data_IF_872369384445
#
_entry.id   IF_872369384445
#
_cell.length_a   1.000
_cell.length_b   1.000
_cell.length_c   1.000
_cell.angle_alpha   90.00
_cell.angle_beta   90.00
_cell.angle_gamma   90.00
#
_symmetry.space_group_name_H-M   'P 1'
#
loop_
_entity.id
_entity.type
_entity.pdbx_description
1 polymer ?
#
# COMPACT_ATOMS: atom_id res chain seq x y z
N UNK A 1 9.69 -15.95 -7.58
CA UNK A 1 10.06 -14.44 -7.76
C UNK A 1 8.67 -13.55 -8.43
N UNK A 2 8.34 -13.84 -9.54
CA UNK A 2 7.00 -13.40 -10.34
C UNK A 2 6.04 -13.15 -9.58
N UNK A 3 5.61 -14.13 -8.66
CA UNK A 3 4.42 -13.99 -7.62
C UNK A 3 4.33 -12.70 -6.80
N UNK A 4 5.61 -13.13 -6.32
CA UNK A 4 6.55 -11.75 -5.35
C UNK A 4 6.24 -10.53 -6.34
N UNK A 5 6.51 -10.59 -7.54
CA UNK A 5 6.19 -9.04 -8.59
C UNK A 5 4.62 -8.94 -8.12
N UNK A 6 4.14 -9.73 -8.65
CA UNK A 6 2.73 -9.48 -9.67
C UNK A 6 2.08 -8.82 -8.11
N UNK A 7 2.18 -9.55 -6.93
CA UNK A 7 1.21 -9.22 -5.90
C UNK A 7 1.94 -7.64 -5.07
N UNK A 8 3.09 -7.52 -5.34
CA UNK A 8 3.66 -6.12 -4.95
C UNK A 8 3.54 -5.24 -5.77
N UNK A 9 3.61 -5.38 -6.92
CA UNK A 9 3.32 -4.58 -8.15
C UNK A 9 1.70 -3.85 -8.20
N UNK A 10 0.94 -4.51 -8.01
CA UNK A 10 -0.68 -4.65 -8.29
C UNK A 10 -1.25 -4.55 -6.99
N UNK A 11 -0.73 -4.97 -5.91
CA UNK A 11 -0.67 -4.12 -3.97
C UNK A 11 -0.64 -2.70 -4.16
N UNK A 12 0.36 -2.53 -4.82
CA UNK A 12 1.15 -0.80 -5.04
C UNK A 12 0.28 -0.09 -5.56
N UNK A 13 0.16 -0.35 -6.89
CA UNK A 13 -0.88 0.17 -7.56
C UNK A 13 -2.09 0.23 -6.70
N UNK A 14 -2.92 -0.33 -6.53
CA UNK A 14 -4.28 -0.01 -5.77
C UNK A 14 -4.62 0.33 -4.83
N UNK A 15 -3.00 0.40 -3.84
CA UNK A 15 -2.87 1.12 -2.12
C UNK A 15 -2.77 2.83 -3.08
N UNK A 16 -2.08 2.66 -3.71
CA UNK A 16 -1.82 4.19 -3.82
C UNK A 16 -3.20 4.92 -4.66
N UNK A 17 -3.50 4.09 -5.58
CA UNK A 17 -4.94 5.29 -6.24
C UNK A 17 -6.11 5.51 -5.02
N UNK A 18 -6.22 3.94 -4.38
CA UNK A 18 -7.42 4.10 -3.55
C UNK A 18 -7.51 4.92 -2.08
N UNK A 19 -6.21 4.83 -1.76
CA UNK A 19 -5.57 5.82 -0.78
C UNK A 19 -5.68 7.62 -0.59
N UNK A 20 -4.91 7.53 -2.34
CA UNK A 20 -4.81 8.98 -2.67
C UNK A 20 -6.31 9.97 -3.31
N UNK A 21 -7.32 8.84 -3.83
CA UNK A 21 -8.77 9.16 -4.39
C UNK A 21 -9.35 9.53 -2.63
N UNK A 22 -9.40 8.73 -1.67
CA UNK A 22 -9.85 8.68 -0.20
C UNK A 22 -8.98 9.75 0.53
N UNK A 23 -7.77 10.31 0.23
CA UNK A 23 -7.72 11.24 0.53
C UNK A 23 -7.85 12.43 0.66
N UNK A 24 -7.85 12.35 -0.77
CA UNK A 24 -8.48 13.84 -1.45
C UNK A 24 -9.62 14.27 -1.02
N UNK A 25 -11.06 12.77 -0.72
CA UNK A 25 -11.78 13.16 -0.39
C UNK A 25 -11.78 14.05 0.78
N UNK A 26 -11.49 13.56 1.67
CA UNK A 26 -11.42 13.66 3.11
C UNK A 26 -10.34 15.00 3.29
N UNK A 27 -9.50 15.59 2.51
CA UNK A 27 -9.01 16.64 2.47
C UNK A 27 -9.86 17.70 1.86
N UNK A 28 -10.38 17.90 0.94
CA UNK A 28 -10.58 18.49 0.08
C UNK A 28 -12.18 19.29 0.16
N UNK A 29 -13.08 18.10 0.30
CA UNK A 29 -14.62 18.04 0.54
C UNK A 29 -15.34 18.56 1.78
N UNK A 30 -15.99 18.99 2.20
CA UNK A 30 -16.60 19.35 2.95
C UNK A 30 -17.83 18.61 3.24
N UNK A 31 -18.53 17.86 3.79
CA UNK A 31 -19.73 17.33 3.75
C UNK A 31 -20.01 16.96 5.53
N UNK A 32 -21.30 16.50 5.84
CA UNK A 32 -21.57 16.15 7.37
C UNK A 32 -21.44 15.23 7.59
N UNK A 33 -20.83 14.77 8.10
CA UNK A 33 -20.03 13.69 9.76
C UNK A 33 -18.50 13.40 8.95
N UNK A 34 -17.83 14.19 8.17
CA UNK A 34 -16.26 14.40 7.45
C UNK A 34 -15.75 13.70 8.95
N UNK A 35 -15.31 14.49 9.69
CA UNK A 35 -14.96 14.04 11.14
C UNK A 35 -14.94 12.84 12.03
N UNK A 36 -16.31 12.78 11.69
CA UNK A 36 -17.06 11.02 12.42
C UNK A 36 -16.33 10.07 11.39
N UNK A 37 -16.71 9.87 10.18
CA UNK A 37 -16.19 8.80 9.20
C UNK A 37 -14.58 8.72 9.21
N UNK A 38 -13.85 10.14 9.22
CA UNK A 38 -12.37 9.51 9.64
C UNK A 38 -11.38 9.42 10.58
N UNK A 39 -12.37 9.54 11.74
CA UNK A 39 -12.29 8.95 13.28
C UNK A 39 -12.66 7.28 13.04
N UNK A 40 -13.75 7.09 12.12
CA UNK A 40 -13.62 5.68 11.92
C UNK A 40 -12.78 4.63 11.48
N UNK A 41 -12.60 5.78 10.08
CA UNK A 41 -11.37 4.81 9.44
C UNK A 41 -9.99 4.91 10.31
N UNK A 42 -9.69 6.05 10.89
CA UNK A 42 -8.66 5.63 11.85
C UNK A 42 -8.72 4.53 13.07
N UNK A 43 -9.89 4.42 14.06
CA UNK A 43 -10.25 3.51 14.61
C UNK A 43 -10.05 2.22 14.20
N UNK A 44 -9.97 1.57 12.78
CA UNK A 44 -9.66 0.70 12.28
C UNK A 44 -7.92 0.06 12.35
N UNK A 45 -7.67 1.16 12.68
CA UNK A 45 -5.74 0.54 13.11
C UNK A 45 -5.58 0.29 13.74
N UNK A 46 -6.51 0.24 15.22
CA UNK A 46 -6.47 -0.42 16.11
C UNK A 46 -6.88 -1.56 16.11
N UNK A 47 -7.45 -2.30 15.59
CA UNK A 47 -7.94 -3.40 14.88
C UNK A 47 -6.36 -4.38 14.74
N UNK A 48 -5.76 -5.43 15.35
CA UNK A 48 -4.74 -5.81 14.40
C UNK A 48 -5.16 -7.01 13.48
N UNK A 49 -4.15 -7.18 13.01
CA UNK A 49 -4.67 -8.10 11.44
C UNK A 49 -5.04 -9.67 12.06
N UNK A 50 -4.10 -9.81 13.39
CA UNK A 50 -3.99 -11.22 13.27
C UNK A 50 -5.34 -11.62 14.64
N UNK A 51 -6.40 -10.44 14.51
CA UNK A 51 -7.47 -10.91 14.70
C UNK A 51 -8.06 -11.37 13.70
N UNK A 52 -8.39 -10.46 12.51
CA UNK A 52 -9.29 -10.44 11.98
C UNK A 52 -8.62 -11.48 10.73
N UNK A 53 -7.94 -12.16 10.73
CA UNK A 53 -7.14 -12.96 9.67
C UNK A 53 -7.53 -14.93 9.61
N UNK A 54 -8.67 -15.07 10.47
CA UNK A 54 -9.66 -15.91 10.76
C UNK A 54 -10.71 -15.49 9.79
N UNK A 55 -11.58 -14.51 10.06
CA UNK A 55 -12.74 -13.84 9.61
C UNK A 55 -12.15 -13.88 8.05
N UNK A 56 -11.28 -13.39 7.71
CA UNK A 56 -10.74 -13.32 6.20
C UNK A 56 -10.58 -14.47 5.66
N UNK A 57 -9.88 -15.00 6.36
CA UNK A 57 -10.02 -16.16 5.61
C UNK A 57 -11.17 -17.19 5.08
N UNK A 58 -12.29 -16.94 6.55
CA UNK A 58 -13.54 -17.61 6.21
C UNK A 58 -14.16 -17.12 4.98
N UNK A 59 -14.11 -15.69 4.50
CA UNK A 59 -14.74 -14.75 3.67
C UNK A 59 -13.97 -15.25 2.59
N UNK A 60 -12.90 -15.72 2.27
CA UNK A 60 -12.04 -15.41 0.76
C UNK A 60 -12.19 -17.02 0.35
N UNK A 61 -12.59 -18.15 1.39
CA UNK A 61 -13.22 -19.50 1.15
C UNK A 61 -14.26 -19.30 0.28
N UNK A 62 -15.59 -18.56 1.11
CA UNK A 62 -16.30 -18.94 0.64
C UNK A 62 -16.56 -17.99 -1.04
N UNK A 63 -15.36 -16.85 -1.38
CA UNK A 63 -15.42 -16.34 -2.59
C UNK A 63 -14.72 -17.89 -3.38
N UNK A 64 -13.97 -18.47 -3.25
CA UNK A 64 -12.83 -19.33 -3.73
C UNK A 64 -11.74 -18.79 -4.42
N UNK A 65 -11.44 -17.74 -3.38
CA UNK A 65 -10.15 -17.20 -3.39
C UNK A 65 -8.75 -17.54 -2.83
N UNK A 66 -9.25 -18.84 -1.43
CA UNK A 66 -8.03 -19.74 -1.22
C UNK A 66 -7.35 -20.33 -2.34
N UNK A 67 -5.74 -20.33 -1.86
CA UNK A 67 -4.61 -20.73 -3.04
C UNK A 67 -4.99 -20.26 -4.43
N UNK A 68 -5.34 -19.10 -4.23
CA UNK A 68 -5.16 -17.75 -5.54
C UNK A 68 -4.08 -16.63 -5.18
N UNK A 69 -3.48 -15.66 -6.04
CA UNK A 69 -2.70 -14.63 -5.60
C UNK A 69 -3.78 -13.81 -4.95
N UNK A 70 -5.70 -13.58 -5.36
CA UNK A 70 -6.68 -12.55 -5.41
C UNK A 70 -6.86 -11.79 -3.77
N UNK A 71 -6.78 -12.83 -2.98
CA UNK A 71 -6.62 -12.53 -1.12
C UNK A 71 -5.93 -11.47 -0.89
N UNK A 72 -4.28 -11.27 -1.48
CA UNK A 72 -3.32 -10.79 -1.35
C UNK A 72 -3.49 -9.18 -2.32
N UNK A 73 -3.88 -9.21 -3.61
CA UNK A 73 -4.02 -7.99 -4.39
C UNK A 73 -5.08 -7.25 -3.90
N UNK A 74 -6.45 -8.11 -4.00
CA UNK A 74 -7.97 -7.19 -3.93
C UNK A 74 -8.07 -6.34 -2.74
N UNK A 75 -7.96 -6.68 -1.66
CA UNK A 75 -8.40 -5.77 -0.27
C UNK A 75 -7.56 -4.72 -0.84
N UNK A 76 -6.23 -4.61 -1.35
CA UNK A 76 -5.30 -3.25 -1.10
C UNK A 76 -6.39 -1.99 -2.17
N UNK A 77 -7.19 -2.94 -3.19
CA UNK A 77 -7.60 -1.40 -3.59
C UNK A 77 -9.09 -1.10 -3.08
N UNK A 78 -9.38 -1.23 -1.72
CA UNK A 78 -10.40 -0.21 -1.13
C UNK A 78 -9.41 0.21 0.00
N UNK A 79 -8.19 0.85 0.02
CA UNK A 79 -7.67 1.53 0.75
C UNK A 79 -7.39 1.24 2.04
N UNK A 80 -6.36 1.87 3.08
CA UNK A 80 -5.54 1.33 3.90
C UNK A 80 -6.26 2.88 5.25
N UNK A 81 -6.08 2.63 6.15
CA UNK A 81 -6.35 4.05 6.57
C UNK A 81 -5.12 4.83 7.39
N UNK A 82 -4.31 3.72 7.33
CA UNK A 82 -2.86 4.29 7.29
C UNK A 82 -1.92 5.61 6.32
N UNK A 83 -2.28 4.77 5.33
CA UNK A 83 -1.60 5.44 4.07
C UNK A 83 -2.82 6.73 3.64
N UNK A 84 -4.46 6.40 4.06
CA UNK A 84 -5.10 7.83 3.92
C UNK A 84 -4.49 8.91 4.28
N UNK A 85 -4.49 8.40 5.84
CA UNK A 85 -3.71 9.03 6.99
C UNK A 85 -3.10 10.16 6.32
N UNK A 86 -1.78 9.74 6.02
CA UNK A 86 -0.44 10.13 5.49
C UNK A 86 -0.57 10.67 4.39
N UNK A 87 -1.05 10.58 3.42
CA UNK A 87 -1.64 11.44 2.32
C UNK A 87 -2.39 12.38 2.44
N UNK A 88 -3.75 12.48 3.29
CA UNK A 88 -4.19 13.45 3.95
C UNK A 88 -3.38 14.57 4.54
N UNK A 89 -2.68 14.11 5.34
CA UNK A 89 -1.90 15.42 5.97
C UNK A 89 -1.22 16.04 5.29
N UNK A 90 -0.75 15.15 4.04
CA UNK A 90 0.22 16.21 3.01
C UNK A 90 -0.74 17.14 2.41
N UNK A 91 -1.86 16.39 2.00
CA UNK A 91 -2.86 17.66 0.69
C UNK A 91 -3.54 19.00 1.80
N UNK A 92 -3.59 18.30 3.36
CA UNK A 92 -3.95 19.46 4.22
C UNK A 92 -3.07 20.26 4.74
N UNK A 93 -1.69 20.33 3.91
CA UNK A 93 -0.84 21.27 4.00
C UNK A 93 -0.53 22.27 2.66
N UNK A 94 -1.66 21.84 1.24
CA UNK A 94 -1.33 22.72 0.12
C UNK A 94 -2.35 23.67 0.23
N UNK A 95 -1.70 25.05 -0.20
CA UNK A 95 -3.00 25.83 -0.06
C UNK A 95 -4.24 25.81 -1.09
N UNK A 96 -5.56 25.93 -0.04
CA UNK A 96 -6.53 26.38 -1.43
C UNK A 96 -6.70 27.07 -2.66
N UNK A 97 -6.07 27.91 -2.82
CA UNK A 97 -5.72 28.70 -3.94
C UNK A 97 -5.40 28.15 -4.85
N UNK A 98 -4.73 27.07 -5.11
CA UNK A 98 -4.66 25.99 -6.30
C UNK A 98 -6.18 25.69 -7.15
N UNK A 99 -6.79 24.85 -6.07
CA UNK A 99 -8.47 24.37 -6.35
C UNK A 99 -9.02 25.73 -6.55
N UNK A 100 -9.08 26.93 -6.08
CA UNK A 100 -10.19 28.06 -6.10
C UNK A 100 -9.79 28.51 -7.78
N UNK A 101 -8.05 28.98 -7.92
CA UNK A 101 -7.70 29.08 -9.57
C UNK A 101 -8.48 28.11 -10.10
N UNK A 102 -8.10 27.12 -10.00
CA UNK A 102 -8.69 25.77 -11.12
C UNK A 102 -10.15 25.76 -11.33
N UNK A 103 -10.60 26.24 -10.57
CA UNK A 103 -12.10 26.40 -10.94
C UNK A 103 -12.77 28.02 -11.35
N UNK A 104 -12.09 28.54 -11.34
CA UNK A 104 -11.85 29.59 -11.96
C UNK A 104 -12.35 29.26 -13.96
N UNK A 105 -11.15 28.53 -13.47
CA UNK A 105 -10.79 28.39 -15.29
C UNK A 105 -11.97 27.19 -15.47
N UNK A 106 -12.44 26.89 -14.57
CA UNK A 106 -13.87 25.75 -15.27
C UNK A 106 -13.22 24.30 -14.85
N UNK A 107 -12.85 24.29 -14.58
CA UNK A 107 -12.24 22.49 -14.32
C UNK A 107 -12.72 22.49 -13.40
N UNK A 108 -13.30 21.12 -13.90
CA UNK A 108 -14.48 20.39 -13.08
C UNK A 108 -13.33 19.30 -11.43
N UNK A 109 -13.64 18.63 -10.57
CA UNK A 109 -13.20 18.07 -9.43
C UNK A 109 -12.32 17.16 -9.96
N UNK A 110 -12.73 16.26 -11.21
CA UNK A 110 -11.95 15.04 -11.44
C UNK A 110 -11.00 15.69 -12.16
N UNK A 111 -10.79 16.80 -12.98
CA UNK A 111 -9.41 17.33 -13.37
C UNK A 111 -8.88 18.12 -12.50
N UNK A 112 -9.40 18.73 -11.42
CA UNK A 112 -8.68 18.91 -10.58
C UNK A 112 -7.79 18.19 -9.95
N UNK A 113 -8.29 17.12 -9.51
CA UNK A 113 -7.57 16.03 -8.73
C UNK A 113 -6.48 15.48 -9.75
N UNK A 114 -6.64 14.81 -10.89
CA UNK A 114 -6.14 14.53 -11.84
C UNK A 114 -4.54 15.51 -12.24
N UNK A 115 -5.15 16.58 -12.76
CA UNK A 115 -4.55 17.52 -13.22
C UNK A 115 -3.22 18.23 -12.32
N UNK A 116 -4.11 18.53 -11.13
CA UNK A 116 -3.59 19.55 -10.10
C UNK A 116 -2.75 18.99 -8.46
N UNK A 117 -3.27 17.94 -8.04
CA UNK A 117 -3.14 17.20 -7.09
C UNK A 117 -2.20 16.22 -7.38
N UNK A 118 -2.73 15.26 -7.82
CA UNK A 118 -1.72 14.40 -8.21
C UNK A 118 -0.39 14.48 -8.78
N UNK A 119 0.16 15.38 -9.45
CA UNK A 119 1.28 15.98 -9.61
C UNK A 119 2.15 16.55 -8.36
N UNK A 120 1.00 17.39 -7.75
CA UNK A 120 1.86 18.23 -6.62
C UNK A 120 1.91 17.14 -5.25
N UNK A 121 1.01 15.96 -5.38
CA UNK A 121 1.13 14.14 -4.23
C UNK A 121 2.45 13.49 -4.59
N UNK A 122 3.24 13.88 -5.59
CA UNK A 122 4.23 13.15 -6.27
C UNK A 122 4.76 12.43 -5.04
N UNK A 123 5.41 13.86 -4.65
CA UNK A 123 6.34 12.84 -3.17
C UNK A 123 5.40 12.04 -2.11
N UNK A 124 4.28 12.62 -1.55
CA UNK A 124 3.41 11.51 -0.67
C UNK A 124 3.35 10.58 -1.57
N UNK A 125 2.89 9.91 -2.98
CA UNK A 125 2.71 8.76 -3.42
C UNK A 125 3.59 8.18 -3.58
N UNK A 126 4.83 8.70 -3.66
CA UNK A 126 6.28 7.67 -3.94
C UNK A 126 6.32 7.29 -2.59
N UNK A 127 6.18 8.04 -1.49
CA UNK A 127 6.06 7.67 0.22
C UNK A 127 5.68 6.42 0.25
N UNK A 128 4.21 6.16 0.43
CA UNK A 128 2.97 5.17 0.42
C UNK A 128 3.49 3.89 -0.63
N UNK A 129 3.89 4.35 -1.62
CA UNK A 129 4.36 3.37 -3.05
C UNK A 129 5.93 2.96 -2.04
N UNK A 130 6.42 3.23 -1.82
CA UNK A 130 7.39 2.55 -1.35
C UNK A 130 7.54 2.08 0.18
N UNK A 131 6.73 2.73 1.28
CA UNK A 131 6.27 1.91 2.42
C UNK A 131 5.58 0.74 2.27
N UNK A 132 4.03 0.95 1.49
CA UNK A 132 3.69 -0.67 0.72
C UNK A 132 4.38 -1.75 0.26
N UNK A 133 5.47 -0.92 -0.72
CA UNK A 133 5.95 -2.37 -1.35
C UNK A 133 6.85 -2.64 -0.81
N UNK A 134 7.49 -2.20 -0.02
CA UNK A 134 8.18 -2.91 1.54
C UNK A 134 7.67 -3.57 2.16
N UNK A 135 6.74 -3.53 2.62
CA UNK A 135 5.56 -4.19 3.41
C UNK A 135 5.19 -5.33 3.21
N UNK A 136 4.51 -5.76 1.89
CA UNK A 136 4.15 -6.48 0.47
C UNK A 136 4.78 -7.47 0.30
N UNK A 137 6.54 -6.41 -0.15
CA UNK A 137 7.91 -7.74 -0.69
C UNK A 137 8.20 -8.54 0.19
N UNK A 138 8.36 -7.89 1.85
CA UNK A 138 8.41 -8.86 2.77
C UNK A 138 7.56 -9.68 3.38
N UNK A 139 5.56 -9.37 3.12
CA UNK A 139 4.85 -10.59 3.71
C UNK A 139 5.13 -12.03 3.25
N UNK A 140 5.25 -12.35 4.57
CA UNK A 140 4.92 -13.98 4.80
C UNK A 140 3.81 -14.47 5.01
N UNK A 141 3.21 -13.82 6.13
CA UNK A 141 1.95 -14.41 7.40
C UNK A 141 0.70 -14.53 5.92
N UNK A 142 0.46 -13.15 5.52
CA UNK A 142 -0.30 -13.59 4.52
C UNK A 142 -0.78 -14.55 3.17
N UNK A 143 0.62 -14.96 2.58
CA UNK A 143 0.75 -15.60 1.56
C UNK A 143 0.84 -17.25 2.42
N UNK A 144 0.98 -17.30 3.58
CA UNK A 144 1.41 -18.67 4.27
C UNK A 144 0.05 -19.39 4.73
N UNK A 145 -0.93 -18.23 4.49
CA UNK A 145 -2.07 -18.54 5.24
C UNK A 145 -3.25 -18.76 3.87
N UNK A 146 -2.99 -17.67 2.83
CA UNK A 146 -3.58 -17.91 1.90
C UNK A 146 -3.48 -18.99 0.36
N UNK A 147 -1.65 -19.27 0.55
CA UNK A 147 -1.39 -20.33 -0.42
C UNK A 147 -1.25 -21.28 -0.13
N UNK A 148 -1.47 -22.52 -0.70
CA UNK A 148 -1.13 -24.02 -0.78
C UNK A 148 -0.42 -24.36 -1.41
N UNK A 149 -0.38 -23.92 -2.69
CA UNK A 149 0.60 -24.43 -4.09
C UNK A 149 1.99 -24.19 -3.62
N UNK A 150 2.86 -24.42 -3.99
CA UNK A 150 4.21 -24.33 -3.88
C UNK A 150 4.53 -23.05 -5.86
N UNK A 151 3.95 -23.63 -6.77
CA UNK A 151 4.03 -22.95 -7.37
C UNK A 151 3.20 -21.22 -7.36
N UNK A 152 2.49 -20.97 -6.52
CA UNK A 152 1.87 -19.94 -6.40
C UNK A 152 2.88 -19.04 -4.92
N UNK A 153 3.29 -19.84 -4.58
CA UNK A 153 4.71 -18.83 -3.22
C UNK A 153 4.89 -17.52 -3.86
N UNK A 154 4.97 -16.77 -2.99
CA UNK A 154 6.01 -15.50 -2.66
C UNK A 154 7.56 -16.12 -2.35
N UNK A 155 8.49 -14.96 -2.98
CA UNK A 155 9.53 -15.67 -2.35
C UNK A 155 9.98 -15.45 -0.94
N UNK A 156 9.22 -14.70 0.11
CA UNK A 156 9.62 -15.02 1.42
C UNK A 156 8.84 -15.96 1.94
N UNK A 157 7.34 -16.34 1.36
CA UNK A 157 7.09 -18.19 1.74
C UNK A 157 7.82 -18.87 1.46
N UNK A 158 8.54 -18.69 0.11
CA UNK A 158 9.65 -19.69 -0.34
C UNK A 158 10.88 -19.70 0.23
N UNK A 159 11.50 -18.67 0.64
CA UNK A 159 12.42 -18.65 1.73
C UNK A 159 12.33 -19.42 2.64
N UNK A 160 11.09 -19.50 3.62
CA UNK A 160 10.37 -20.10 4.99
C UNK A 160 10.31 -21.68 4.32
N UNK A 161 10.01 -22.44 2.91
CA UNK A 161 10.31 -23.71 2.79
C UNK A 161 11.34 -24.58 3.06
N UNK A 162 12.41 -23.40 2.57
CA UNK A 162 13.94 -24.18 2.56
C UNK A 162 14.48 -24.06 4.68
N UNK A 163 13.81 -24.03 5.29
CA UNK A 163 13.92 -24.01 6.85
C UNK A 163 13.26 -25.55 7.06
N UNK A 164 13.90 -26.32 6.42
CA UNK A 164 13.03 -28.09 7.46
C UNK A 164 12.80 -28.58 9.14
N UNK A 165 12.53 -28.93 9.36
CA UNK A 165 12.32 -29.35 10.73
C UNK A 165 13.68 -30.34 10.95
N UNK A 166 14.42 -31.12 9.78
CA UNK A 166 15.11 -32.16 10.29
C UNK A 166 16.54 -31.67 9.71
N UNK A 167 16.36 -30.67 8.49
CA UNK A 167 17.54 -30.25 7.89
C UNK A 167 17.21 -28.69 7.57
N UNK A 168 18.30 -27.70 7.35
CA UNK A 168 18.17 -26.40 7.14
C UNK A 168 18.90 -26.47 6.10
N UNK A 169 18.68 -26.08 4.64
CA UNK A 169 18.77 -25.75 3.31
C UNK A 169 19.60 -24.49 3.60
N UNK A 170 21.16 -24.60 3.65
CA UNK A 170 21.85 -22.66 4.01
C UNK A 170 21.98 -22.30 2.58
N UNK A 171 22.68 -22.57 1.71
CA UNK A 171 23.21 -22.40 0.53
C UNK A 171 21.63 -21.92 -0.32
N UNK A 172 20.60 -22.51 -0.46
CA UNK A 172 19.54 -21.56 -0.99
C UNK A 172 19.04 -20.81 -0.47
N UNK A 173 19.09 -20.76 1.05
CA UNK A 173 18.21 -19.48 1.57
C UNK A 173 18.87 -18.39 1.70
N UNK A 174 20.74 -18.63 1.30
CA UNK A 174 21.72 -17.91 1.25
C UNK A 174 21.19 -16.74 -0.30
N UNK A 175 20.85 -17.44 -1.68
CA UNK A 175 20.48 -17.62 -2.23
C UNK A 175 19.65 -16.29 -2.80
N UNK A 176 18.17 -17.32 -2.09
CA UNK A 176 17.03 -16.72 -2.09
C UNK A 176 17.35 -15.24 -1.55
N UNK A 177 17.97 -15.05 -0.05
CA UNK A 177 17.61 -13.37 0.46
C UNK A 177 18.85 -12.75 -0.21
N UNK A 178 19.68 -12.96 -0.86
CA UNK A 178 20.26 -11.76 -2.19
C UNK A 178 19.49 -11.19 -2.91
N UNK A 179 18.66 -12.55 -3.75
CA UNK A 179 17.31 -12.04 -4.39
C UNK A 179 16.97 -11.04 -3.92
N UNK A 180 16.05 -11.33 -2.78
CA UNK A 180 14.88 -10.61 -1.96
C UNK A 180 15.33 -9.03 -1.73
N UNK A 181 17.23 -8.65 -1.13
CA UNK A 181 17.52 -7.83 -1.01
C UNK A 181 17.86 -6.68 -1.82
N UNK A 182 17.62 -7.22 -2.98
CA UNK A 182 18.06 -6.74 -4.27
C UNK A 182 16.80 -5.57 -4.47
N UNK A 183 15.43 -5.86 -5.07
CA UNK A 183 14.78 -4.84 -5.10
C UNK A 183 14.22 -3.84 -4.18
N UNK A 184 14.16 -3.87 -2.66
CA UNK A 184 14.42 -3.13 -1.82
C UNK A 184 15.30 -1.78 -2.18
N UNK A 185 16.51 -2.57 -2.19
CA UNK A 185 17.88 -1.46 -2.22
C UNK A 185 17.52 -0.56 -3.45
N UNK A 186 17.25 -1.17 -4.43
CA UNK A 186 16.75 -0.53 -5.97
C UNK A 186 15.96 0.99 -6.07
N UNK A 187 14.74 0.65 -5.03
CA UNK A 187 13.62 1.64 -5.06
C UNK A 187 14.41 2.43 -3.70
N UNK A 188 14.91 2.00 -2.87
CA UNK A 188 15.37 2.71 -2.15
C UNK A 188 15.91 3.91 -2.18
N UNK A 189 17.02 3.20 -3.29
CA UNK A 189 17.62 4.49 -4.22
C UNK A 189 17.36 5.38 -4.84
N UNK A 190 16.14 4.84 -5.65
CA UNK A 190 15.23 5.87 -6.73
C UNK A 190 14.80 6.70 -6.01
N UNK A 191 14.26 6.39 -4.56
CA UNK A 191 12.89 7.37 -3.37
C UNK A 191 13.21 8.05 -2.78
N UNK A 192 14.36 7.89 -2.54
CA UNK A 192 15.19 8.53 -0.82
C UNK A 192 15.06 10.56 -1.49
N UNK A 193 15.38 10.60 -2.53
CA UNK A 193 15.05 11.90 -3.19
C UNK A 193 14.22 12.37 -2.86
N UNK A 194 12.69 11.95 -2.63
CA UNK A 194 11.11 12.23 -2.99
C UNK A 194 10.81 12.27 -1.34
N UNK A 195 11.71 10.99 -0.74
CA UNK A 195 11.33 10.83 0.96
C UNK A 195 11.76 12.13 1.98
N UNK A 196 13.17 12.57 1.64
CA UNK A 196 13.56 13.63 1.91
C UNK A 196 12.97 14.93 1.60
N UNK A 197 12.17 15.00 0.73
CA UNK A 197 11.70 16.34 0.01
C UNK A 197 9.96 16.52 0.98
N UNK A 198 9.42 14.94 0.98
CA UNK A 198 7.95 14.84 2.03
C UNK A 198 8.21 15.29 3.10
N UNK A 199 9.63 14.91 4.34
CA UNK A 199 9.26 15.59 5.05
C UNK A 199 10.00 16.61 5.13
N UNK A 200 10.62 17.49 4.65
CA UNK A 200 11.10 18.83 4.77
C UNK A 200 10.03 19.84 4.12
N UNK A 201 9.22 19.76 3.26
CA UNK A 201 8.31 20.47 3.04
C UNK A 201 6.76 21.12 3.57
N UNK A 202 6.82 20.20 4.92
CA UNK A 202 5.86 21.08 6.28
C UNK A 202 6.80 21.82 7.08
N UNK A 203 7.81 22.26 6.78
CA UNK A 203 8.27 23.30 7.77
C UNK A 203 8.96 24.47 6.64
N UNK A 204 7.38 24.96 5.96
CA UNK A 204 8.23 26.36 5.52
C UNK A 204 6.81 27.03 5.50
#
# INVERSE_FOLDING_TARGET
LWNSILVTVFTTLGQVLSCSLVAYGFARFEFKGKNLLFMILLSTMMIPWDVTMIPQYMEFNLFGWINTLKPLIVPAWFGSAYYVFLMRQFLMGIPRDFEEAARIDGANQFQIYWKIFMPIMKPSLILVGVLNMLTVWNDYLGPLIFLQDRSKYTLALGLASFKGVHSTQIIPMLCITIIMIIPPIIIFIIAQKYIVEGTSGSIK
#
